data_IF_861476713385
#
_entry.id   IF_861476713385
#
_cell.length_a   1.000
_cell.length_b   1.000
_cell.length_c   1.000
_cell.angle_alpha   90.00
_cell.angle_beta   90.00
_cell.angle_gamma   90.00
#
_symmetry.space_group_name_H-M   'P 1'
#
loop_
_entity.id
_entity.type
_entity.pdbx_description
1 polymer ?
#
# COMPACT_ATOMS: atom_id res chain seq x y z
N UNK A 1 24.28 1.04 7.36
CA UNK A 1 23.70 1.31 5.99
C UNK A 1 22.65 0.80 6.27
N UNK A 2 22.74 -0.57 6.81
CA UNK A 2 21.57 -1.53 8.13
C UNK A 2 20.61 -1.08 7.92
N UNK A 3 19.99 0.30 8.12
CA UNK A 3 18.79 0.46 9.18
C UNK A 3 17.54 1.04 7.91
N UNK A 4 18.08 1.14 6.61
CA UNK A 4 17.07 1.85 5.80
C UNK A 4 16.70 0.62 4.83
N UNK A 5 17.04 -0.47 4.78
CA UNK A 5 16.38 -2.15 4.52
C UNK A 5 15.44 -2.33 5.28
N UNK A 6 15.77 -2.07 6.47
CA UNK A 6 14.50 -2.48 7.79
C UNK A 6 13.71 -1.72 7.97
N UNK A 7 13.60 -0.74 7.87
CA UNK A 7 12.42 0.67 7.65
C UNK A 7 11.67 0.42 6.37
N UNK A 8 11.84 0.12 5.39
CA UNK A 8 11.30 -0.53 4.06
C UNK A 8 10.45 -1.35 4.02
N UNK A 9 11.12 -2.97 4.53
CA UNK A 9 10.65 -4.24 4.92
C UNK A 9 9.81 -3.79 5.98
N UNK A 10 10.04 -2.99 7.20
CA UNK A 10 8.73 -2.66 8.18
C UNK A 10 7.38 -2.14 7.51
N UNK A 11 7.86 -0.94 6.69
CA UNK A 11 7.09 -0.15 6.14
C UNK A 11 5.72 -1.32 5.29
N UNK A 12 6.70 -2.12 4.43
CA UNK A 12 5.79 -2.68 3.43
C UNK A 12 4.49 -3.68 4.08
N UNK A 13 5.64 -4.43 5.11
CA UNK A 13 5.16 -5.68 6.02
C UNK A 13 3.79 -4.99 6.59
N UNK A 14 4.04 -3.73 7.47
CA UNK A 14 3.17 -3.13 7.89
C UNK A 14 1.62 -2.45 7.14
N UNK A 15 2.02 -1.77 5.87
CA UNK A 15 1.03 -2.11 4.39
C UNK A 15 0.29 -2.85 4.13
N UNK A 16 1.03 -4.19 4.33
CA UNK A 16 0.79 -5.18 3.39
C UNK A 16 -0.16 -5.76 4.65
N UNK A 17 0.28 -6.00 5.85
CA UNK A 17 -0.85 -6.45 6.74
C UNK A 17 -1.98 -5.72 7.26
N UNK A 18 -1.72 -4.25 7.00
CA UNK A 18 -3.17 -3.60 7.14
C UNK A 18 -4.10 -3.84 5.93
N UNK A 19 -3.53 -4.18 4.68
CA UNK A 19 -4.71 -4.61 3.29
C UNK A 19 -5.03 -6.15 4.06
N UNK A 20 -4.20 -6.37 4.01
CA UNK A 20 -5.03 -7.97 4.74
C UNK A 20 -5.89 -8.01 5.88
N UNK A 21 -5.96 -7.39 7.04
CA UNK A 21 -6.73 -6.97 7.81
C UNK A 21 -8.09 -6.60 7.41
N UNK A 22 -8.00 -5.64 6.09
CA UNK A 22 -9.00 -4.90 5.51
C UNK A 22 -9.83 -5.71 4.71
N UNK A 23 -8.79 -6.66 3.71
CA UNK A 23 -9.05 -7.53 2.88
C UNK A 23 -10.08 -8.80 3.49
N UNK A 24 -9.91 -9.20 4.63
CA UNK A 24 -10.83 -10.19 5.36
C UNK A 24 -11.89 -9.33 5.66
N UNK A 25 -12.22 -8.28 6.36
CA UNK A 25 -13.41 -7.13 6.55
C UNK A 25 -13.92 -7.02 5.03
N UNK A 26 -13.69 -7.17 3.86
CA UNK A 26 -13.85 -6.95 2.35
C UNK A 26 -14.40 -8.24 2.25
N UNK A 27 -13.68 -9.36 2.26
CA UNK A 27 -14.11 -10.71 1.78
C UNK A 27 -15.27 -11.01 2.74
N UNK A 28 -15.83 -10.77 3.82
CA UNK A 28 -17.10 -11.24 4.79
C UNK A 28 -18.36 -10.77 4.11
N UNK A 29 -17.73 -9.35 3.11
CA UNK A 29 -18.98 -8.37 2.53
C UNK A 29 -18.70 -8.69 0.67
N UNK A 30 -17.81 -9.66 0.48
CA UNK A 30 -17.91 -11.18 -0.71
C UNK A 30 -17.10 -10.10 -1.78
N UNK A 31 -16.06 -9.18 -0.82
CA UNK A 31 -15.41 -8.49 -1.90
C UNK A 31 -13.58 -8.62 -1.56
N UNK A 32 -12.98 -9.78 -2.68
CA UNK A 32 -11.85 -9.95 -2.50
C UNK A 32 -10.90 -9.12 -2.97
N UNK A 33 -11.33 -7.89 -3.36
CA UNK A 33 -9.99 -7.16 -4.33
C UNK A 33 -8.63 -6.77 -3.31
N UNK A 34 -8.98 -6.09 -2.04
CA UNK A 34 -8.20 -5.60 -1.53
C UNK A 34 -6.86 -7.06 -0.38
N UNK A 35 -7.85 -8.31 -0.61
CA UNK A 35 -7.18 -9.68 -0.40
C UNK A 35 -5.93 -10.03 -1.55
N UNK A 36 -6.48 -10.25 -2.44
CA UNK A 36 -5.89 -10.13 -3.65
C UNK A 36 -4.83 -9.10 -4.29
N UNK A 37 -4.71 -7.88 -3.70
CA UNK A 37 -4.15 -7.22 -4.24
C UNK A 37 -2.72 -7.21 -2.95
N UNK A 38 -3.39 -7.58 -1.43
CA UNK A 38 -2.39 -7.28 -0.37
C UNK A 38 -1.35 -8.68 -0.56
N UNK A 39 -2.26 -10.09 -0.84
CA UNK A 39 -1.21 -11.39 -1.36
C UNK A 39 -0.50 -11.48 -2.78
N UNK A 40 -0.85 -10.76 -3.25
CA UNK A 40 -0.01 -10.61 -4.38
C UNK A 40 0.90 -9.61 -4.54
N UNK A 41 1.18 -8.60 -3.80
CA UNK A 41 2.12 -8.09 -3.11
C UNK A 41 3.19 -8.53 -2.80
N UNK A 42 2.46 -9.16 -1.84
CA UNK A 42 3.47 -9.83 -0.85
C UNK A 42 4.18 -11.09 -1.33
N UNK A 43 3.62 -12.15 -2.60
CA UNK A 43 3.95 -12.78 -2.95
C UNK A 43 5.21 -12.86 -3.79
N UNK A 44 4.51 -11.38 -4.70
CA UNK A 44 5.89 -10.41 -5.43
C UNK A 44 7.18 -10.26 -4.43
N UNK A 45 7.23 -9.77 -3.36
CA UNK A 45 7.96 -9.56 -2.67
C UNK A 45 9.21 -10.56 -2.17
N UNK A 46 8.39 -11.32 -1.71
CA UNK A 46 9.20 -12.82 -1.02
C UNK A 46 10.01 -13.10 -2.12
N UNK A 47 9.06 -13.66 -3.53
CA UNK A 47 10.02 -14.01 -4.70
C UNK A 47 11.12 -13.35 -5.10
N UNK A 48 10.75 -11.52 -5.08
CA UNK A 48 11.93 -10.65 -5.69
C UNK A 48 12.66 -10.28 -4.64
N UNK A 49 13.15 -10.41 -3.56
CA UNK A 49 13.35 -10.14 -2.02
C UNK A 49 14.98 -9.63 -2.34
N UNK A 50 15.39 -10.60 -3.63
CA UNK A 50 16.79 -10.23 -3.70
C UNK A 50 17.51 -9.65 -4.76
N UNK A 51 16.64 -9.07 -5.48
CA UNK A 51 16.81 -8.46 -6.80
C UNK A 51 16.22 -6.65 -6.53
N UNK A 52 16.83 -6.32 -5.61
CA UNK A 52 16.62 -4.99 -5.28
C UNK A 52 16.17 -4.19 -6.60
N UNK A 53 16.31 -3.87 -7.97
CA UNK A 53 15.76 -3.52 -8.85
C UNK A 53 14.47 -3.65 -9.25
N UNK A 54 14.07 -4.99 -8.85
CA UNK A 54 12.53 -5.30 -9.13
C UNK A 54 12.05 -4.82 -7.83
N UNK A 55 12.34 -4.99 -6.67
CA UNK A 55 11.88 -4.80 -5.36
C UNK A 55 11.13 -3.42 -5.18
N UNK A 56 12.17 -2.52 -6.23
CA UNK A 56 11.84 -0.67 -5.85
C UNK A 56 11.00 -0.82 -7.24
N UNK A 57 10.35 -1.11 -8.17
CA UNK A 57 10.02 -1.25 -9.07
C UNK A 57 8.39 -1.33 -8.11
N UNK A 58 8.51 -2.93 -7.84
CA UNK A 58 7.30 -3.31 -7.12
C UNK A 58 6.78 -2.64 -5.53
N UNK A 59 7.51 -1.77 -5.10
CA UNK A 59 7.14 -0.79 -4.05
C UNK A 59 6.78 0.39 -4.70
N UNK A 60 7.04 1.06 -5.72
CA UNK A 60 6.57 1.97 -6.80
C UNK A 60 4.90 1.71 -6.99
N UNK A 61 4.70 0.37 -7.84
CA UNK A 61 3.52 0.21 -8.10
C UNK A 61 2.77 0.35 -6.96
N UNK A 62 2.84 -0.13 -5.73
CA UNK A 62 2.08 -0.70 -4.51
C UNK A 62 2.18 0.85 -3.71
N UNK A 63 3.08 1.76 -4.41
CA UNK A 63 2.64 2.69 -3.66
C UNK A 63 1.39 3.78 -4.08
N UNK A 64 1.57 3.76 -5.89
CA UNK A 64 0.83 4.24 -6.56
C UNK A 64 -0.55 3.22 -6.21
N UNK A 65 -0.93 2.36 -6.26
CA UNK A 65 -2.11 1.23 -6.10
C UNK A 65 -2.77 1.84 -4.34
N UNK A 66 -1.95 2.39 -3.38
CA UNK A 66 -2.44 2.85 -2.14
C UNK A 66 -2.66 3.70 -2.26
N UNK A 67 -2.32 5.06 -2.91
CA UNK A 67 -2.85 6.09 -3.23
C UNK A 67 -3.89 6.56 -4.23
N UNK A 68 -4.09 5.54 -4.89
CA UNK A 68 -5.33 5.11 -6.02
C UNK A 68 -6.53 4.60 -4.81
N UNK A 69 -6.34 3.69 -4.34
CA UNK A 69 -6.70 3.22 -3.21
C UNK A 69 -7.67 4.18 -2.39
N UNK A 70 -6.89 5.08 -1.65
CA UNK A 70 -7.18 5.56 -0.82
C UNK A 70 -8.12 7.26 -1.40
N UNK A 71 -7.61 7.68 -2.67
CA UNK A 71 -8.38 8.45 -3.71
C UNK A 71 -9.92 7.92 -3.79
N UNK A 72 -10.26 6.78 -4.43
CA UNK A 72 -11.16 6.14 -4.67
C UNK A 72 -12.27 5.90 -3.58
N UNK A 73 -11.55 5.83 -2.33
CA UNK A 73 -11.97 5.66 -0.56
C UNK A 73 -12.78 6.69 -0.52
N UNK A 74 -12.04 7.65 -0.53
CA UNK A 74 -12.04 9.13 -0.29
C UNK A 74 -13.38 9.97 -1.13
N UNK A 75 -13.50 9.29 -2.34
CA UNK A 75 -14.50 10.07 -3.25
C UNK A 75 -15.99 9.43 -2.82
N UNK A 76 -15.73 8.07 -2.86
CA UNK A 76 -16.89 7.10 -2.42
C UNK A 76 -17.47 7.45 -1.22
N UNK A 77 -16.62 7.78 0.02
CA UNK A 77 -16.92 8.11 1.14
C UNK A 77 -17.37 9.48 1.13
N UNK A 78 -17.10 10.28 0.60
CA UNK A 78 -17.50 11.73 0.43
C UNK A 78 -18.82 11.70 -0.50
N UNK A 79 -18.71 11.32 -1.46
CA UNK A 79 -20.40 10.98 -1.68
C UNK A 79 -21.61 10.55 -0.90
N UNK A 80 -21.24 9.39 -0.42
CA UNK A 80 -21.98 8.67 0.99
C UNK A 80 -22.18 10.02 1.88
N UNK A 81 -21.35 10.56 2.70
CA UNK A 81 -21.76 11.27 3.75
C UNK A 81 -22.32 12.81 2.82
N UNK A 82 -22.05 13.35 1.84
CA UNK A 82 -22.90 14.40 1.51
C UNK A 82 -23.37 14.43 0.23
N UNK A 83 -24.25 13.52 -0.21
CA UNK A 83 -25.16 13.35 -1.13
C UNK A 83 -26.23 12.53 -1.08
N UNK A 84 -25.82 11.35 -0.71
CA UNK A 84 -27.00 10.10 -0.16
C UNK A 84 -26.49 9.38 0.74
N UNK A 85 -26.70 9.16 2.01
CA UNK A 85 -26.17 8.14 3.09
C UNK A 85 -26.56 6.66 2.70
N UNK A 86 -25.84 6.05 2.52
CA UNK A 86 -26.27 4.55 2.12
C UNK A 86 -26.58 3.67 3.31
N UNK A 87 -27.99 3.72 3.41
CA UNK A 87 -28.96 3.16 4.05
C UNK A 87 -28.41 1.49 5.21
N UNK A 88 -27.01 1.18 4.12
CA UNK A 88 -26.72 -0.20 4.70
C UNK A 88 -25.60 -0.02 5.89
N UNK A 89 -25.66 -0.28 7.29
CA UNK A 89 -25.32 -0.21 8.59
C UNK A 89 -23.54 -1.02 8.07
N UNK A 90 -23.71 -1.68 7.41
CA UNK A 90 -21.87 -2.32 7.08
C UNK A 90 -21.51 -1.22 6.02
N UNK A 91 -21.82 -0.42 5.10
CA UNK A 91 -21.43 0.41 4.20
C UNK A 91 -21.11 1.59 4.97
N UNK A 92 -21.83 2.10 5.92
CA UNK A 92 -21.45 3.33 6.81
C UNK A 92 -20.29 2.63 7.92
N UNK A 93 -20.35 1.77 8.23
CA UNK A 93 -19.00 1.97 9.29
C UNK A 93 -17.46 1.50 8.54
N UNK A 94 -17.81 1.07 7.23
CA UNK A 94 -16.41 1.00 5.76
C UNK A 94 -16.21 2.15 5.57
N UNK A 95 -17.39 3.11 5.37
CA UNK A 95 -16.91 4.51 4.89
C UNK A 95 -17.02 5.51 5.86
N UNK A 96 -17.77 5.05 6.98
CA UNK A 96 -17.50 6.33 7.99
C UNK A 96 -16.21 6.82 8.33
N UNK A 97 -16.33 8.00 9.52
CA UNK A 97 -14.78 8.18 9.52
C UNK A 97 -13.58 7.37 10.01
N UNK A 98 -13.70 6.28 10.66
CA UNK A 98 -12.86 5.01 10.57
C UNK A 98 -11.95 5.24 9.15
N UNK A 99 -13.22 4.17 8.57
CA UNK A 99 -12.77 4.58 7.12
C UNK A 99 -11.75 5.47 6.51
N UNK A 100 -12.15 6.75 6.62
CA UNK A 100 -11.85 7.94 6.49
C UNK A 100 -10.28 8.22 6.84
N UNK A 101 -9.97 7.98 7.84
CA UNK A 101 -8.55 7.93 8.57
C UNK A 101 -7.79 7.15 8.21
N UNK A 102 -8.09 5.89 7.94
CA UNK A 102 -7.15 5.02 7.52
C UNK A 102 -7.17 4.98 6.08
N UNK A 103 -7.42 5.37 5.20
CA UNK A 103 -7.55 6.04 3.66
C UNK A 103 -6.71 7.06 3.99
N UNK A 104 -6.73 7.81 4.92
CA UNK A 104 -5.65 9.29 5.03
C UNK A 104 -4.13 8.36 5.28
N UNK A 105 -4.43 7.74 6.20
CA UNK A 105 -3.20 6.79 6.45
C UNK A 105 -2.47 6.42 5.20
N UNK A 106 -3.31 5.33 4.73
CA UNK A 106 -2.83 5.21 3.83
C UNK A 106 -2.05 5.86 2.48
N UNK A 107 -2.68 6.62 2.57
CA UNK A 107 -2.55 7.84 1.25
C UNK A 107 -1.05 8.60 1.20
N UNK A 108 -0.96 9.27 2.65
CA UNK A 108 0.41 9.46 3.51
C UNK A 108 1.31 8.41 3.50
N UNK A 109 1.09 7.04 3.92
CA UNK A 109 2.43 5.94 3.68
C UNK A 109 2.57 5.63 2.03
N UNK A 110 1.60 5.70 1.15
CA UNK A 110 1.69 6.04 -0.66
C UNK A 110 3.01 7.12 -0.99
N UNK A 111 2.12 8.05 -0.26
CA UNK A 111 3.41 9.35 -0.83
C UNK A 111 5.02 9.33 -0.08
N UNK A 112 5.00 8.86 0.93
CA UNK A 112 6.32 8.31 1.56
C UNK A 112 7.25 7.48 1.02
N UNK A 113 6.68 6.65 0.45
CA UNK A 113 7.20 5.08 0.10
C UNK A 113 7.58 6.24 -1.78
N UNK A 114 6.70 6.66 -2.48
CA UNK A 114 6.95 7.30 -3.52
C UNK A 114 8.15 8.83 -3.35
N UNK A 115 8.31 9.66 -2.33
CA UNK A 115 8.98 10.72 -1.86
C UNK A 115 10.56 10.07 -2.11
N UNK A 116 10.94 9.00 -1.58
CA UNK A 116 12.31 8.04 -1.36
C UNK A 116 12.59 7.57 -2.84
N UNK A 117 12.04 7.46 -3.70
CA UNK A 117 12.19 6.85 -4.99
C UNK A 117 13.43 7.67 -5.17
N UNK A 118 13.83 8.72 -5.75
CA UNK A 118 14.45 9.31 -6.03
C UNK A 118 16.51 9.08 -5.36
N UNK A 119 16.14 8.24 -4.17
CA UNK A 119 17.46 7.54 -3.50
C UNK A 119 17.69 5.97 -3.87
N UNK A 120 17.19 5.51 -4.92
CA UNK A 120 17.02 3.87 -5.00
C UNK A 120 17.88 3.86 -6.37
N UNK A 121 17.33 4.63 -7.45
CA UNK A 121 18.32 4.65 -8.40
C UNK A 121 20.01 4.91 -7.87
N UNK A 122 20.19 5.41 -7.21
CA UNK A 122 21.45 5.64 -6.60
C UNK A 122 21.57 4.54 -5.86
N UNK A 123 21.40 4.30 -4.95
CA UNK A 123 21.71 2.52 -4.07
C UNK A 123 21.84 1.35 -5.02
N UNK A 124 20.85 1.54 -6.09
CA UNK A 124 21.23 -0.16 -7.20
C UNK A 124 22.66 -0.02 -7.82
N UNK A 125 22.68 1.26 -8.28
CA UNK A 125 23.96 1.82 -8.86
C UNK A 125 25.42 1.61 -8.52
N UNK A 126 25.33 2.28 -7.00
CA UNK A 126 26.52 1.48 -6.12
C UNK A 126 26.50 0.03 -5.94
N UNK A 127 25.37 -0.22 -5.91
CA UNK A 127 25.62 -1.56 -5.82
C UNK A 127 26.05 -3.03 -6.91
N UNK A 128 25.55 -1.96 -8.19
CA UNK A 128 26.42 -2.92 -9.18
C UNK A 128 27.68 -2.49 -9.54
N UNK A 129 27.83 -0.95 -9.04
CA UNK A 129 29.71 -1.12 -9.16
C UNK A 129 30.53 -1.57 -8.37
N UNK A 130 29.75 -1.84 -6.90
CA UNK A 130 30.48 -2.68 -5.90
C UNK A 130 30.79 -3.99 -6.30
N UNK A 131 29.76 -5.13 -7.26
CA UNK A 131 29.85 -5.90 -7.44
C UNK A 131 30.80 -6.42 -8.92
N UNK A 132 31.04 -5.56 -9.50
CA UNK A 132 31.76 -5.56 -10.33
C UNK A 132 33.22 -4.87 -10.17
N UNK A 133 33.61 -4.97 -9.52
CA UNK A 133 35.06 -4.54 -8.43
C UNK A 133 35.63 -5.29 -8.04
#
# INVERSE_FOLDING_TARGET
MKNKSVFYFLILTISVFAFVVKGLVYASLGSFIPLILATGVFALFVIFRTKPKVLSRILFWWAIGMILWSLIRFLIGGINNFVKPLTENHLHEQLGIQGTIISLLFFVIGILLLRKKNRWHALSFYYEKLQSS
#
